data_IF_740975317086
#
_entry.id   IF_740975317086
#
_cell.length_a   1.000
_cell.length_b   1.000
_cell.length_c   1.000
_cell.angle_alpha   90.00
_cell.angle_beta   90.00
_cell.angle_gamma   90.00
#
_symmetry.space_group_name_H-M   'P 1'
#
loop_
_entity.id
_entity.type
_entity.pdbx_description
1 polymer ?
#
# COMPACT_ATOMS: atom_id res chain seq x y z
N UNK A 1 19.29 15.28 2.90
CA UNK A 1 20.13 14.61 1.37
C UNK A 1 18.40 13.58 0.99
N UNK A 2 17.95 13.43 -0.05
CA UNK A 2 16.65 12.93 -0.03
C UNK A 2 17.23 11.31 -1.07
N UNK A 3 16.39 10.34 -0.53
CA UNK A 3 17.41 9.04 -1.28
C UNK A 3 17.40 8.79 -2.61
N UNK A 4 16.95 9.66 -3.77
CA UNK A 4 16.96 9.27 -4.89
C UNK A 4 17.77 10.46 -6.04
N UNK A 5 18.58 11.38 -5.45
CA UNK A 5 19.04 11.95 -6.09
C UNK A 5 19.81 12.11 -7.51
N UNK A 6 20.18 10.68 -7.78
CA UNK A 6 20.75 10.62 -9.21
C UNK A 6 19.56 10.38 -10.30
N UNK A 7 18.24 10.02 -9.90
CA UNK A 7 17.06 9.99 -10.96
C UNK A 7 16.86 11.71 -11.40
N UNK A 8 16.82 12.32 -10.37
CA UNK A 8 16.56 14.11 -10.20
C UNK A 8 17.51 14.60 -11.33
N UNK A 9 18.80 13.94 -11.06
CA UNK A 9 20.22 14.23 -11.83
C UNK A 9 19.39 14.23 -13.69
N UNK A 10 19.30 12.73 -13.94
CA UNK A 10 18.87 12.10 -14.94
C UNK A 10 18.55 12.95 -15.76
N UNK A 11 16.82 13.32 -14.98
CA UNK A 11 15.42 13.92 -15.42
C UNK A 11 15.71 15.50 -15.95
N UNK A 12 16.66 15.77 -15.13
CA UNK A 12 16.82 17.61 -15.38
C UNK A 12 17.70 17.58 -16.81
N UNK A 13 18.73 16.06 -16.88
CA UNK A 13 19.04 16.18 -18.38
C UNK A 13 17.90 15.39 -19.39
N UNK A 14 16.36 15.32 -19.15
CA UNK A 14 15.66 14.88 -19.84
C UNK A 14 15.82 13.35 -20.54
N UNK A 15 16.69 12.99 -19.66
CA UNK A 15 17.13 10.97 -20.14
C UNK A 15 16.35 10.08 -19.07
N UNK A 16 15.29 9.01 -19.61
CA UNK A 16 14.70 8.22 -19.10
C UNK A 16 15.82 7.12 -17.73
N UNK A 17 15.11 6.75 -16.79
CA UNK A 17 15.34 6.08 -15.42
C UNK A 17 15.17 5.11 -15.51
N UNK A 18 15.58 3.96 -15.58
CA UNK A 18 15.18 2.37 -15.32
C UNK A 18 15.93 2.44 -14.07
N UNK A 19 14.82 1.23 -13.89
CA UNK A 19 15.78 0.33 -12.50
C UNK A 19 14.82 -0.75 -11.59
N UNK A 20 15.76 -2.17 -11.16
CA UNK A 20 15.47 -3.71 -11.38
C UNK A 20 14.85 -3.73 -9.80
N UNK A 21 13.65 -4.80 -9.66
CA UNK A 21 13.81 -4.92 -8.69
C UNK A 21 13.91 -6.98 -8.77
N UNK A 22 13.78 -7.54 -7.73
CA UNK A 22 14.01 -8.83 -7.69
C UNK A 22 12.43 -9.16 -8.08
N UNK A 23 12.78 -10.73 -8.62
CA UNK A 23 11.62 -11.80 -8.78
C UNK A 23 11.40 -12.67 -7.20
N UNK A 24 10.12 -12.83 -7.89
CA UNK A 24 9.42 -13.83 -6.35
C UNK A 24 9.22 -15.39 -6.74
N UNK A 25 9.18 -15.78 -8.04
CA UNK A 25 9.38 -16.96 -8.56
C UNK A 25 10.38 -18.10 -8.86
N UNK A 26 11.28 -17.65 -10.13
CA UNK A 26 12.17 -18.19 -10.16
C UNK A 26 13.36 -16.76 -10.26
N UNK A 27 14.59 -16.78 -8.85
CA UNK A 27 15.71 -16.51 -8.92
C UNK A 27 16.69 -17.08 -9.87
N UNK A 28 17.97 -15.56 -10.34
CA UNK A 28 18.63 -15.98 -11.36
C UNK A 28 19.86 -17.00 -10.83
N UNK A 29 20.56 -17.93 -11.53
CA UNK A 29 21.28 -18.77 -11.40
C UNK A 29 22.87 -17.61 -11.86
N UNK A 30 23.72 -18.02 -11.00
CA UNK A 30 24.48 -18.88 -10.03
C UNK A 30 24.06 -19.21 -8.23
N UNK A 31 23.94 -17.30 -8.02
CA UNK A 31 23.63 -17.28 -6.52
C UNK A 31 22.21 -16.79 -5.95
N UNK A 32 21.13 -17.34 -6.72
CA UNK A 32 19.42 -17.30 -5.95
C UNK A 32 19.62 -15.97 -5.04
N UNK A 33 20.27 -14.79 -4.99
CA UNK A 33 20.14 -13.77 -4.07
C UNK A 33 19.48 -12.57 -4.27
N UNK A 34 19.04 -12.68 -5.74
CA UNK A 34 17.70 -11.67 -6.02
C UNK A 34 18.72 -10.86 -6.96
N UNK A 35 18.35 -9.97 -7.86
CA UNK A 35 18.46 -8.98 -8.41
C UNK A 35 18.17 -7.21 -8.56
N UNK A 36 18.45 -6.98 -7.22
CA UNK A 36 17.59 -5.61 -7.33
C UNK A 36 18.33 -4.26 -7.72
N UNK A 37 18.51 -3.02 -8.16
CA UNK A 37 19.01 -2.04 -7.87
C UNK A 37 19.15 -1.10 -6.79
N UNK A 38 17.94 -1.28 -5.92
CA UNK A 38 18.21 -0.92 -4.72
C UNK A 38 18.71 -1.87 -3.22
N UNK A 39 19.98 -1.79 -2.83
CA UNK A 39 20.24 -3.02 -1.84
C UNK A 39 18.72 -3.45 -0.56
N UNK A 40 18.51 -2.38 -0.13
CA UNK A 40 17.12 -2.66 0.89
C UNK A 40 16.13 -3.55 -0.09
N UNK A 41 15.72 -3.44 -1.02
CA UNK A 41 14.84 -4.21 -1.60
C UNK A 41 15.40 -5.73 -1.74
N UNK A 42 16.37 -5.97 -2.05
CA UNK A 42 16.96 -7.31 -1.60
C UNK A 42 15.64 -7.93 -0.30
N UNK A 43 15.63 -9.30 -1.02
CA UNK A 43 14.06 -10.08 -0.31
C UNK A 43 13.18 -9.09 0.21
N UNK A 44 13.24 -7.77 -0.27
CA UNK A 44 11.75 -7.42 -0.29
C UNK A 44 10.75 -7.91 -1.32
N UNK A 45 9.16 -7.73 -1.19
CA UNK A 45 8.13 -8.38 -2.05
C UNK A 45 8.20 -7.17 -3.54
N UNK A 46 8.70 -7.79 -4.92
CA UNK A 46 8.91 -6.78 -5.75
C UNK A 46 7.90 -6.15 -6.19
N UNK A 47 6.48 -6.50 -5.69
CA UNK A 47 5.46 -5.61 -6.14
C UNK A 47 6.19 -4.11 -5.01
N UNK A 48 6.04 -4.56 -3.50
CA UNK A 48 6.16 -3.03 -3.06
C UNK A 48 7.48 -2.45 -3.28
N UNK A 49 8.36 -3.17 -3.56
CA UNK A 49 9.85 -2.33 -4.39
C UNK A 49 9.56 -1.73 -5.32
N UNK A 50 8.69 -2.14 -6.38
CA UNK A 50 8.00 -1.41 -7.71
C UNK A 50 7.66 -0.05 -7.30
N UNK A 51 6.72 -0.02 -6.53
CA UNK A 51 5.83 0.89 -6.16
C UNK A 51 6.76 1.82 -5.58
N UNK A 52 7.57 1.25 -4.69
CA UNK A 52 8.59 2.67 -4.43
C UNK A 52 9.22 3.34 -5.14
N UNK A 53 9.63 2.60 -6.25
CA UNK A 53 10.77 3.29 -7.47
C UNK A 53 9.88 3.87 -8.49
N UNK A 54 8.34 3.25 -8.61
CA UNK A 54 7.78 4.12 -9.36
C UNK A 54 7.45 5.44 -8.71
N UNK A 55 7.00 5.66 -7.55
CA UNK A 55 6.08 6.43 -7.09
C UNK A 55 7.09 7.58 -6.03
N UNK A 56 8.27 7.19 -5.55
CA UNK A 56 9.00 8.00 -4.50
C UNK A 56 9.86 8.16 -5.29
N UNK A 57 10.89 7.25 -5.94
CA UNK A 57 11.80 7.46 -7.08
C UNK A 57 11.86 8.17 -8.58
N UNK A 58 10.61 8.20 -8.78
CA UNK A 58 9.87 8.64 -10.05
C UNK A 58 10.92 7.80 -11.02
N UNK A 59 10.89 6.45 -10.74
CA UNK A 59 11.76 6.08 -12.23
C UNK A 59 10.43 5.22 -13.48
N UNK A 60 11.03 5.75 -15.03
CA UNK A 60 10.17 6.28 -15.76
C UNK A 60 9.86 4.30 -16.15
N UNK A 61 10.49 3.51 -16.04
CA UNK A 61 10.58 2.05 -15.95
C UNK A 61 10.90 1.47 -15.08
N UNK A 62 10.67 0.01 -14.23
CA UNK A 62 10.61 -1.21 -13.52
C UNK A 62 10.90 -2.53 -14.45
N UNK A 63 12.11 -3.00 -14.06
CA UNK A 63 12.25 -4.59 -15.08
C UNK A 63 12.27 -5.80 -13.45
N UNK A 64 11.97 -6.54 -13.93
CA UNK A 64 11.98 -7.57 -12.85
C UNK A 64 13.83 -7.95 -12.94
N UNK A 65 14.55 -8.32 -12.43
CA UNK A 65 15.60 -8.68 -12.90
C UNK A 65 16.44 -9.86 -12.75
N UNK A 66 15.14 -10.95 -11.75
CA UNK A 66 15.60 -12.27 -12.02
C UNK A 66 15.10 -13.07 -12.82
N UNK A 67 15.20 -14.51 -13.03
CA UNK A 67 14.47 -15.07 -14.40
C UNK A 67 12.57 -15.11 -14.29
N UNK A 68 12.23 -15.27 -13.16
CA UNK A 68 10.93 -15.22 -13.28
C UNK A 68 10.22 -14.39 -12.03
N UNK A 69 9.04 -13.64 -12.06
CA UNK A 69 7.74 -13.29 -11.30
C UNK A 69 6.42 -13.50 -11.21
N UNK A 70 6.07 -13.79 -9.96
CA UNK A 70 4.55 -14.09 -10.31
C UNK A 70 3.61 -13.49 -10.96
N UNK A 71 2.71 -14.59 -11.73
CA UNK A 71 1.54 -13.50 -12.55
C UNK A 71 1.18 -12.82 -11.16
N UNK A 72 0.31 -12.44 -10.47
CA UNK A 72 0.37 -11.94 -9.28
C UNK A 72 0.92 -11.03 -9.15
N UNK A 73 2.54 -10.56 -8.98
CA UNK A 73 3.26 -9.85 -8.79
C UNK A 73 3.03 -8.77 -10.56
N UNK A 74 3.00 -9.26 -11.46
CA UNK A 74 3.14 -8.53 -12.71
C UNK A 74 1.57 -7.74 -12.93
N UNK A 75 0.49 -8.29 -12.35
CA UNK A 75 -0.67 -7.96 -12.54
C UNK A 75 -0.78 -6.73 -11.47
N UNK A 76 -0.32 -6.77 -10.40
CA UNK A 76 -0.35 -5.38 -9.20
C UNK A 76 0.44 -4.52 -9.77
N UNK A 77 1.95 -4.47 -10.19
CA UNK A 77 2.57 -3.65 -10.83
C UNK A 77 2.09 -3.25 -12.10
N UNK A 78 1.79 -3.80 -13.00
CA UNK A 78 0.59 -3.35 -14.29
C UNK A 78 -0.15 -2.57 -13.65
N UNK A 79 -1.30 -2.47 -12.89
CA UNK A 79 -2.67 -2.45 -12.40
C UNK A 79 -2.10 -0.42 -11.97
N UNK A 80 -1.10 -0.88 -11.25
CA UNK A 80 -0.64 0.54 -10.40
C UNK A 80 -0.42 1.30 -11.81
N UNK A 81 0.71 0.83 -13.12
CA UNK A 81 1.28 1.58 -13.97
C UNK A 81 -0.16 2.37 -14.83
N UNK A 82 -0.99 1.24 -15.16
CA UNK A 82 -2.20 1.84 -15.85
C UNK A 82 -3.25 3.07 -14.92
N UNK A 83 -3.45 2.58 -13.78
CA UNK A 83 -4.65 3.01 -13.24
C UNK A 83 -4.15 3.89 -12.10
N UNK A 84 -2.86 4.11 -11.47
CA UNK A 84 -2.48 4.51 -10.10
C UNK A 84 -3.59 3.57 -8.87
N UNK A 85 -3.42 2.53 -9.04
CA UNK A 85 -4.02 1.75 -7.89
C UNK A 85 -3.33 0.71 -7.25
N UNK A 86 -2.83 1.04 -6.22
CA UNK A 86 -2.12 -0.05 -5.05
C UNK A 86 -3.37 -0.99 -4.67
N UNK A 87 -2.91 -2.36 -4.86
CA UNK A 87 -3.34 -3.17 -4.24
C UNK A 87 -2.64 -3.82 -2.91
N UNK A 88 -3.60 -3.80 -2.01
CA UNK A 88 -3.50 -4.14 -0.63
C UNK A 88 -4.02 -5.68 0.34
N UNK A 89 -3.08 -6.54 -0.14
CA UNK A 89 -3.21 -7.65 0.83
C UNK A 89 -3.79 -7.70 2.24
N UNK A 90 -5.10 -7.75 2.71
CA UNK A 90 -5.93 -7.63 3.92
C UNK A 90 -6.63 -8.80 4.21
N UNK A 91 -6.63 -8.80 6.01
CA UNK A 91 -7.73 -9.59 6.17
C UNK A 91 -8.79 -8.65 6.86
N UNK A 92 -10.21 -8.74 6.83
CA UNK A 92 -11.15 -8.36 6.79
C UNK A 92 -12.08 -8.72 7.88
N UNK A 93 -12.59 -8.53 9.09
CA UNK A 93 -13.95 -9.78 9.58
C UNK A 93 -15.05 -9.39 8.29
N UNK A 94 -15.37 -10.78 8.60
CA UNK A 94 -16.58 -11.29 7.71
C UNK A 94 -18.03 -9.94 7.66
N UNK A 95 -18.35 -9.09 8.36
CA UNK A 95 -19.29 -8.55 8.33
C UNK A 95 -18.86 -7.28 7.29
N UNK A 96 -17.22 -7.30 6.77
CA UNK A 96 -16.69 -6.11 6.33
C UNK A 96 -16.01 -6.93 4.86
N UNK A 97 -16.47 -7.48 4.58
CA UNK A 97 -15.80 -8.32 3.57
C UNK A 97 -16.52 -8.05 2.00
N UNK A 98 -17.31 -7.26 2.27
CA UNK A 98 -18.09 -6.47 0.99
C UNK A 98 -16.84 -5.29 0.64
N UNK A 99 -15.91 -5.00 1.49
CA UNK A 99 -14.88 -3.80 1.02
C UNK A 99 -13.94 -4.43 0.13
N UNK A 100 -13.38 -6.01 0.10
CA UNK A 100 -12.61 -6.38 -1.00
C UNK A 100 -12.83 -6.29 -2.56
N UNK A 101 -11.82 -5.70 -3.35
CA UNK A 101 -12.01 -5.77 -4.70
C UNK A 101 -12.98 -4.49 -5.20
N UNK A 102 -12.92 -3.08 -4.15
CA UNK A 102 -13.13 -1.98 -5.02
C UNK A 102 -12.48 -0.97 -5.13
N UNK A 103 -12.22 -0.83 -5.97
CA UNK A 103 -11.47 0.77 -6.17
C UNK A 103 -11.73 1.61 -5.03
N UNK A 104 -10.88 2.16 -4.66
CA UNK A 104 -11.30 2.99 -3.48
C UNK A 104 -10.21 4.81 -3.31
N UNK A 105 -11.03 5.35 -3.71
CA UNK A 105 -10.01 6.65 -3.76
C UNK A 105 -9.64 7.27 -2.39
N UNK A 106 -8.72 8.02 -2.30
CA UNK A 106 -8.42 8.50 -0.92
C UNK A 106 -8.60 9.76 -0.97
N UNK A 107 -9.11 10.13 0.35
CA UNK A 107 -9.27 11.49 0.56
C UNK A 107 -8.29 12.72 0.61
N UNK A 108 -8.34 13.95 0.08
CA UNK A 108 -7.20 14.67 -0.37
C UNK A 108 -6.54 15.37 1.25
N UNK A 109 -7.23 14.96 1.85
CA UNK A 109 -7.21 16.01 3.34
C UNK A 109 -6.49 14.51 4.68
N UNK A 110 -5.17 14.12 4.01
CA UNK A 110 -4.65 13.03 4.96
C UNK A 110 -3.78 13.47 6.22
N UNK A 111 -4.71 13.29 7.48
CA UNK A 111 -3.69 13.18 8.32
C UNK A 111 -2.07 12.66 8.42
N UNK A 112 -1.15 12.91 9.17
CA UNK A 112 0.50 12.20 8.94
C UNK A 112 0.10 10.29 9.35
N UNK A 113 -0.43 10.58 10.35
CA UNK A 113 -1.02 8.99 11.10
C UNK A 113 -1.85 7.86 10.18
N UNK A 114 -2.68 8.36 9.82
CA UNK A 114 -3.88 7.85 8.63
C UNK A 114 -3.91 8.13 7.27
N UNK A 115 -4.41 6.97 6.28
CA UNK A 115 -4.83 7.11 5.22
C UNK A 115 -6.31 6.98 5.18
N UNK A 116 -6.76 8.09 4.86
CA UNK A 116 -8.57 8.33 5.28
C UNK A 116 -9.63 7.82 3.72
N UNK A 117 -10.06 6.92 3.89
CA UNK A 117 -10.45 6.25 2.61
C UNK A 117 -11.74 6.95 2.37
N UNK A 118 -12.40 6.92 0.48
CA UNK A 118 -13.66 8.26 0.55
C UNK A 118 -14.67 7.41 -0.25
N UNK A 119 -15.18 6.28 1.43
CA UNK A 119 -16.16 5.63 1.10
C UNK A 119 -17.54 6.23 1.78
N UNK A 120 -18.81 5.51 0.85
CA UNK A 120 -19.91 6.11 2.06
C UNK A 120 -20.06 5.87 3.43
N UNK A 121 -20.19 7.14 4.28
CA UNK A 121 -20.30 6.62 5.77
C UNK A 121 -21.76 5.77 5.93
N UNK A 122 -21.70 4.96 6.95
CA UNK A 122 -22.68 4.53 7.09
C UNK A 122 -23.03 4.97 9.15
N UNK A 123 -24.24 5.63 9.20
CA UNK A 123 -24.62 6.24 10.73
C UNK A 123 -24.76 5.00 12.05
N UNK A 124 -24.59 5.55 12.78
CA UNK A 124 -25.15 4.50 13.74
C UNK A 124 -24.29 3.08 14.09
N UNK A 125 -23.00 3.12 13.45
CA UNK A 125 -22.30 2.15 13.92
C UNK A 125 -22.12 1.56 15.47
N UNK A 126 -22.27 0.45 15.76
CA UNK A 126 -22.18 -0.06 17.17
C UNK A 126 -20.85 0.03 17.21
N UNK A 127 -20.60 0.11 18.75
CA UNK A 127 -19.11 -0.60 19.15
C UNK A 127 -18.69 -1.86 19.52
N UNK A 128 -17.83 -2.15 18.19
CA UNK A 128 -17.01 -3.45 18.21
C UNK A 128 -15.67 -3.68 18.46
N UNK A 129 -15.20 -4.24 18.55
CA UNK A 129 -13.38 -4.61 18.46
C UNK A 129 -12.76 -3.28 18.49
N UNK A 130 -13.16 -2.46 20.09
CA UNK A 130 -12.70 -1.68 19.98
C UNK A 130 -11.43 -1.62 20.92
N UNK A 131 -10.25 -1.98 20.52
CA UNK A 131 -9.26 -1.90 20.60
C UNK A 131 -7.90 -1.18 20.07
N UNK A 132 -6.68 -1.09 20.88
CA UNK A 132 -5.44 -0.23 20.49
C UNK A 132 -5.57 -0.71 18.64
N UNK A 133 -4.88 0.95 18.18
CA UNK A 133 -4.81 0.56 16.63
C UNK A 133 -3.67 0.76 16.37
N UNK A 134 -3.05 0.00 16.07
CA UNK A 134 -1.80 -0.52 15.58
C UNK A 134 -1.32 -0.32 13.78
N UNK A 135 -0.20 0.21 13.73
CA UNK A 135 0.29 0.53 11.65
C UNK A 135 -0.19 -1.44 11.36
N UNK A 136 -0.78 -0.36 10.69
CA UNK A 136 -1.54 -1.72 9.29
C UNK A 136 -3.20 -1.95 9.57
N UNK A 137 -3.96 -1.55 10.99
CA UNK A 137 -4.84 -2.14 11.05
C UNK A 137 -5.78 -1.06 10.34
N UNK A 138 -7.20 -2.08 9.80
CA UNK A 138 -8.25 -1.19 9.05
C UNK A 138 -9.03 -0.72 9.78
N UNK A 139 -9.22 0.76 10.05
CA UNK A 139 -10.61 0.87 11.05
C UNK A 139 -11.96 1.75 10.47
N UNK A 140 -12.88 1.34 11.30
CA UNK A 140 -14.10 2.25 10.59
C UNK A 140 -14.60 2.87 12.11
N UNK A 141 -14.59 4.30 12.22
CA UNK A 141 -15.19 4.83 13.24
C UNK A 141 -16.71 4.60 13.44
N UNK A 142 -17.06 4.52 14.84
CA UNK A 142 -18.46 3.88 15.79
C UNK A 142 -19.24 5.44 16.18
N UNK A 143 -20.45 4.87 15.97
CA UNK A 143 -21.29 5.76 16.07
C UNK A 143 -21.20 6.86 17.44
N UNK A 144 -19.96 6.95 18.18
CA UNK A 144 -19.70 8.07 19.45
C UNK A 144 -18.48 8.96 18.40
N UNK A 145 -18.24 8.71 16.92
CA UNK A 145 -17.60 9.82 16.32
C UNK A 145 -18.96 10.83 15.48
N UNK A 146 -20.39 10.57 15.72
CA UNK A 146 -21.15 11.34 15.69
C UNK A 146 -21.22 11.42 14.06
N UNK A 147 -21.05 12.75 13.52
CA UNK A 147 -21.34 12.54 11.88
C UNK A 147 -19.88 12.05 11.40
N UNK A 148 -18.80 11.40 11.54
CA UNK A 148 -17.89 10.65 11.42
C UNK A 148 -18.11 9.03 11.34
N UNK A 149 -19.19 8.86 12.42
CA UNK A 149 -19.72 7.36 11.94
C UNK A 149 -19.78 6.54 10.41
N UNK A 150 -18.96 5.45 10.56
CA UNK A 150 -18.86 4.87 9.63
C UNK A 150 -17.75 5.50 8.11
N UNK A 151 -17.29 6.23 9.00
CA UNK A 151 -15.48 6.48 8.34
C UNK A 151 -14.64 5.30 8.31
N UNK A 152 -13.90 5.19 7.22
CA UNK A 152 -12.88 4.06 7.19
C UNK A 152 -11.50 4.77 6.93
N UNK A 153 -10.07 4.12 7.96
CA UNK A 153 -9.02 4.58 7.47
C UNK A 153 -8.13 3.43 7.71
N UNK A 154 -6.75 3.53 7.04
CA UNK A 154 -5.84 2.64 7.67
C UNK A 154 -4.96 3.29 8.40
N UNK A 155 -4.39 2.46 9.36
CA UNK A 155 -3.41 3.14 10.38
C UNK A 155 -1.91 3.30 9.70
N UNK A 156 -1.31 4.12 9.53
CA UNK A 156 -0.09 4.35 9.06
C UNK A 156 0.75 4.23 10.38
N UNK A 157 0.93 5.07 11.43
CA UNK A 157 1.69 4.80 12.76
C UNK A 157 0.95 4.36 14.03
N UNK A 158 1.24 3.63 14.59
CA UNK A 158 0.85 3.01 15.83
C UNK A 158 0.18 4.63 16.77
N UNK A 159 -1.59 4.29 17.07
CA UNK A 159 -2.30 5.06 17.33
C UNK A 159 -2.70 4.30 18.93
N UNK A 160 -2.87 5.85 19.73
CA UNK A 160 -3.34 5.15 21.45
C UNK A 160 -5.29 4.86 20.85
N UNK A 161 -5.45 4.24 22.05
CA UNK A 161 -6.81 3.74 22.01
C UNK A 161 -7.84 4.93 21.80
N UNK A 162 -9.11 4.75 21.09
CA UNK A 162 -9.70 5.36 20.96
C UNK A 162 -11.54 4.76 21.26
N UNK A 163 -11.82 5.41 21.68
CA UNK A 163 -13.40 5.21 22.41
C UNK A 163 -14.29 4.73 21.04
N UNK A 164 -14.09 5.87 20.04
CA UNK A 164 -14.63 6.07 18.64
C UNK A 164 -14.45 5.10 17.82
N UNK A 165 -13.24 4.25 18.01
CA UNK A 165 -12.97 3.34 16.92
C UNK A 165 -12.79 1.97 17.18
N UNK A 166 -13.31 1.32 15.67
CA UNK A 166 -13.31 -0.22 15.58
C UNK A 166 -12.49 -0.74 14.75
N UNK A 167 -11.51 -1.45 15.18
CA UNK A 167 -10.89 -2.34 14.38
C UNK A 167 -11.57 -3.22 13.65
N UNK A 168 -11.24 -2.75 12.27
CA UNK A 168 -12.38 -4.17 11.41
C UNK A 168 -11.31 -4.95 10.46
N UNK A 169 -10.75 -4.79 10.91
CA UNK A 169 -9.23 -5.99 9.68
C UNK A 169 -7.96 -5.59 10.25
N UNK A 170 -7.12 -6.08 9.36
CA UNK A 170 -5.49 -6.09 9.50
C UNK A 170 -4.96 -5.96 7.62
N UNK A 171 -3.92 -5.33 7.36
CA UNK A 171 -2.95 -5.37 6.37
C UNK A 171 -2.08 -6.14 6.54
N UNK A 172 -1.61 -7.15 5.97
CA UNK A 172 -0.24 -7.99 5.49
C UNK A 172 0.89 -7.41 5.74
N UNK A 173 1.16 -8.20 6.84
CA UNK A 173 2.55 -7.35 7.44
C UNK A 173 3.75 -6.56 6.19
N UNK A 174 4.09 -7.64 5.22
CA UNK A 174 4.67 -7.04 4.04
C UNK A 174 3.95 -5.95 3.10
N UNK A 175 3.17 -5.76 3.12
CA UNK A 175 2.16 -4.79 2.34
C UNK A 175 1.92 -3.14 3.18
N UNK A 176 2.22 -3.06 4.31
CA UNK A 176 2.19 -1.82 5.22
C UNK A 176 3.14 -1.09 4.93
N UNK A 177 4.49 -1.21 4.50
CA UNK A 177 5.17 -0.25 3.44
C UNK A 177 4.76 0.49 2.28
N UNK A 178 3.94 0.28 1.73
CA UNK A 178 2.78 0.74 0.65
C UNK A 178 2.23 2.05 1.44
N UNK A 179 1.78 2.16 2.82
CA UNK A 179 1.42 3.48 3.06
C UNK A 179 2.31 4.53 3.33
N UNK A 180 3.68 4.62 2.90
CA UNK A 180 4.74 5.49 2.75
C UNK A 180 3.80 6.21 0.95
N UNK A 181 3.63 5.02 -0.26
CA UNK A 181 3.82 5.41 -1.16
C UNK A 181 2.30 5.94 -1.71
N UNK A 182 1.03 6.07 -0.49
CA UNK A 182 -0.58 6.16 -1.19
C UNK A 182 -0.24 7.96 -0.27
N UNK A 183 -0.85 8.53 -1.53
CA UNK A 183 -1.02 10.27 -1.62
C UNK A 183 -2.59 10.06 -2.26
N UNK A 184 -3.20 11.50 -2.44
CA UNK A 184 -4.40 11.41 -2.85
C UNK A 184 -4.84 11.18 -4.21
N UNK A 185 -3.73 10.83 -5.33
CA UNK A 185 -3.46 10.59 -6.36
C UNK A 185 -3.67 9.15 -6.76
N UNK A 186 -3.29 8.54 -5.51
CA UNK A 186 -3.81 7.07 -5.58
C UNK A 186 -4.96 6.23 -5.03
N UNK A 187 -5.32 5.15 -5.93
CA UNK A 187 -6.56 4.29 -5.33
C UNK A 187 -5.89 3.42 -4.63
N UNK A 188 -6.88 2.88 -4.24
CA UNK A 188 -6.44 1.18 -3.13
C UNK A 188 -7.32 0.37 -3.51
N UNK A 189 -7.12 -0.84 -3.86
CA UNK A 189 -7.93 -2.03 -3.88
C UNK A 189 -7.21 -3.11 -2.46
N UNK A 190 -8.66 -3.00 -2.25
CA UNK A 190 -8.50 -4.10 -1.14
C UNK A 190 -8.36 -5.75 -1.37
N UNK A 191 -7.55 -7.19 -0.89
CA UNK A 191 -7.83 -7.82 -0.91
C UNK A 191 -7.74 -8.94 0.00
N UNK A 192 -8.13 -10.34 -0.11
CA UNK A 192 -8.15 -11.17 1.12
C UNK A 192 -6.88 -11.60 0.79
N UNK A 193 -6.03 -11.46 1.78
CA UNK A 193 -5.02 -12.85 2.59
C UNK A 193 -5.70 -14.71 2.24
N UNK A 194 -4.60 -15.10 1.01
CA UNK A 194 -5.32 -16.70 0.81
C UNK A 194 -4.84 -17.44 2.02
#
# INVERSE_FOLDING_TARGET
>A
MGKFQKNNLLKKEGLHTSAFVVGDLVKRFPIYEGLPTVERHRGMNPYIAAIELLHEAKVDNVFIGDSEATVETLKYINEYIQNHIITILCNLLSEYKHLYNKEINIRPDQPENIIRLLLPRKPNVGIRHNIVRHRGSIVMQNRLAARYSGEVYLVKHDLPFEARSNVIGFVSPEYVNLFDQIDADIRIKLIPIN
#
